data_IF_390964546202
#
_entry.id   IF_390964546202
#
_cell.length_a   1.000
_cell.length_b   1.000
_cell.length_c   1.000
_cell.angle_alpha   90.00
_cell.angle_beta   90.00
_cell.angle_gamma   90.00
#
_symmetry.space_group_name_H-M   'P 1'
#
loop_
_entity.id
_entity.type
_entity.pdbx_description
1 polymer ?
#
# COMPACT_ATOMS: atom_id res chain seq x y z
N UNK A 1 37.81 18.89 1.37
CA UNK A 1 36.65 18.25 0.82
C UNK A 1 35.59 18.49 2.03
N UNK A 2 34.55 19.21 1.54
CA UNK A 2 33.22 19.26 2.43
C UNK A 2 32.46 17.74 2.01
N UNK A 3 32.11 16.76 3.08
CA UNK A 3 30.88 15.99 3.01
C UNK A 3 29.96 16.67 3.00
N UNK A 4 29.03 16.43 1.68
CA UNK A 4 27.86 17.10 1.60
C UNK A 4 26.81 16.66 2.54
N UNK A 5 26.44 17.02 3.46
CA UNK A 5 25.24 16.17 4.49
C UNK A 5 23.92 16.04 3.08
N UNK A 6 23.82 14.73 2.75
CA UNK A 6 22.44 14.32 2.30
C UNK A 6 21.23 14.56 3.27
N UNK A 7 20.03 15.93 2.58
CA UNK A 7 19.26 15.67 3.52
C UNK A 7 18.66 14.12 3.04
N UNK A 8 17.81 14.10 4.22
CA UNK A 8 17.00 12.57 3.99
C UNK A 8 15.68 12.94 4.18
N UNK A 9 15.06 12.62 3.48
CA UNK A 9 13.70 13.35 3.40
C UNK A 9 12.80 12.63 4.59
N UNK A 10 11.85 12.90 5.17
CA UNK A 10 11.52 12.17 6.44
C UNK A 10 10.93 10.84 5.74
N UNK A 11 10.64 10.04 6.06
CA UNK A 11 10.53 8.81 5.29
C UNK A 11 9.17 8.07 5.79
N UNK A 12 7.80 8.09 4.96
CA UNK A 12 6.97 7.79 5.38
C UNK A 12 6.93 6.69 6.08
N UNK A 13 6.09 6.21 7.93
CA UNK A 13 6.30 5.27 8.28
C UNK A 13 5.70 4.08 7.83
N UNK A 14 4.89 3.86 6.68
CA UNK A 14 4.37 2.57 6.14
C UNK A 14 4.46 3.01 4.84
N UNK A 15 5.42 1.72 4.09
CA UNK A 15 4.97 1.78 2.51
C UNK A 15 4.35 0.69 2.42
N UNK A 16 3.79 0.18 2.70
CA UNK A 16 2.64 -0.93 2.63
C UNK A 16 3.42 -2.17 2.00
N UNK A 17 4.17 -2.41 2.59
CA UNK A 17 5.21 -3.42 2.27
C UNK A 17 5.10 -4.12 3.72
N UNK A 18 5.04 -5.45 3.22
CA UNK A 18 4.87 -6.07 4.70
C UNK A 18 5.28 -7.97 4.32
N UNK A 19 6.10 -8.41 5.70
CA UNK A 19 6.83 -9.58 5.85
C UNK A 19 5.59 -11.19 5.80
N UNK A 20 5.83 -12.14 4.65
CA UNK A 20 5.19 -12.93 4.87
C UNK A 20 5.89 -14.31 5.03
N UNK A 21 5.90 -15.72 4.66
CA UNK A 21 6.22 -16.62 4.36
C UNK A 21 6.97 -16.98 3.32
N UNK A 22 6.50 -16.15 1.86
CA UNK A 22 7.39 -15.98 0.71
C UNK A 22 8.45 -14.75 1.20
N UNK A 23 8.58 -14.14 1.79
CA UNK A 23 9.54 -13.01 1.41
C UNK A 23 8.79 -11.48 1.96
N UNK A 24 9.45 -10.80 1.33
CA UNK A 24 8.61 -9.22 1.37
C UNK A 24 7.98 -8.65 0.21
N UNK A 25 6.22 -8.62 0.71
CA UNK A 25 5.32 -8.64 -0.29
C UNK A 25 4.44 -7.13 -0.17
N UNK A 26 3.68 -7.11 -0.79
CA UNK A 26 2.37 -5.76 -0.95
C UNK A 26 0.97 -6.51 -1.57
N UNK A 27 -0.08 -5.91 -1.17
CA UNK A 27 -1.20 -6.17 -1.43
C UNK A 27 -1.46 -5.17 -1.92
N UNK A 28 -2.67 -5.00 -3.30
CA UNK A 28 -3.24 -4.34 -3.78
C UNK A 28 -4.62 -4.58 -3.80
N UNK A 29 -5.75 -3.97 -3.07
CA UNK A 29 -7.19 -4.02 -3.04
C UNK A 29 -7.08 -2.64 -4.01
N UNK A 30 -8.18 -2.94 -4.97
CA UNK A 30 -9.19 -2.21 -5.72
C UNK A 30 -10.34 -2.68 -6.36
N UNK A 31 -11.29 -1.36 -6.41
CA UNK A 31 -12.14 -1.02 -6.35
C UNK A 31 -13.01 -0.87 -8.52
N UNK A 32 -13.58 -1.40 -8.68
CA UNK A 32 -13.78 -0.82 -10.30
C UNK A 32 -15.26 -0.88 -10.54
N UNK A 33 -15.50 -0.05 -11.57
CA UNK A 33 -17.13 0.16 -12.04
C UNK A 33 -17.50 -1.20 -12.93
N UNK A 34 -18.45 -1.17 -13.41
CA UNK A 34 -18.82 -2.38 -13.99
C UNK A 34 -18.38 -2.91 -15.34
N UNK A 35 -17.45 -1.84 -15.97
CA UNK A 35 -16.64 -2.42 -17.21
C UNK A 35 -15.34 -2.86 -16.76
N UNK A 36 -14.87 -2.80 -15.16
CA UNK A 36 -13.65 -3.08 -15.10
C UNK A 36 -13.14 -1.90 -14.78
N UNK A 37 -13.49 -0.53 -14.75
CA UNK A 37 -12.53 0.83 -14.71
C UNK A 37 -12.05 0.35 -13.30
N UNK A 38 -10.77 0.86 -13.29
CA UNK A 38 -9.88 1.42 -11.51
C UNK A 38 -10.90 2.72 -11.09
N UNK A 39 -11.34 2.34 -9.83
CA UNK A 39 -11.89 3.84 -9.40
C UNK A 39 -10.72 4.18 -7.88
N UNK A 40 -10.61 2.95 -7.70
CA UNK A 40 -9.47 3.31 -6.37
C UNK A 40 -8.62 2.18 -5.60
N UNK A 41 -7.79 2.68 -5.10
CA UNK A 41 -6.68 1.79 -4.96
C UNK A 41 -5.80 1.66 -3.19
N UNK A 42 -6.50 0.48 -2.55
CA UNK A 42 -5.58 0.48 -0.94
C UNK A 42 -4.49 -0.13 -1.33
N UNK A 43 -3.73 0.22 -0.53
CA UNK A 43 -2.15 -0.90 -0.72
C UNK A 43 -1.85 -1.02 1.19
N UNK A 44 -1.63 -2.41 1.29
CA UNK A 44 -1.35 -2.72 2.58
C UNK A 44 -0.15 -4.06 2.39
N UNK A 45 0.61 -3.98 3.57
CA UNK A 45 1.44 -5.44 3.68
C UNK A 45 0.99 -6.80 3.37
N UNK A 46 2.02 -7.25 2.68
CA UNK A 46 1.06 -8.74 1.74
C UNK A 46 1.10 -9.75 3.15
N UNK A 47 1.30 -9.77 4.25
CA UNK A 47 0.68 -10.32 5.43
C UNK A 47 -0.77 -9.92 5.62
N UNK A 48 -1.03 -8.75 5.32
CA UNK A 48 -2.59 -8.45 5.69
C UNK A 48 -3.82 -8.85 5.21
N UNK A 49 -4.84 -9.38 5.99
CA UNK A 49 -6.02 -9.79 5.75
C UNK A 49 -7.12 -8.84 4.96
N UNK A 50 -7.09 -9.67 3.35
CA UNK A 50 -7.95 -8.93 2.90
C UNK A 50 -9.64 -8.23 3.38
N UNK A 51 -10.44 -9.02 4.11
CA UNK A 51 -11.62 -8.52 4.70
C UNK A 51 -11.10 -7.21 5.76
N UNK A 52 -10.14 -7.02 6.05
CA UNK A 52 -9.89 -6.05 6.94
C UNK A 52 -9.88 -4.71 5.76
N UNK A 53 -9.68 -4.27 5.20
CA UNK A 53 -9.75 -3.50 4.03
C UNK A 53 -11.31 -3.43 2.87
N UNK A 54 -11.93 -4.52 3.21
CA UNK A 54 -13.19 -4.70 2.12
C UNK A 54 -13.98 -3.52 2.21
N UNK A 55 -14.42 -3.20 3.65
CA UNK A 55 -15.12 -2.05 4.19
C UNK A 55 -14.47 -0.34 3.75
N UNK A 56 -13.73 -0.42 4.00
CA UNK A 56 -12.53 0.60 3.16
C UNK A 56 -12.32 1.25 2.32
N UNK A 57 -12.94 0.20 1.51
CA UNK A 57 -12.68 -0.11 0.01
C UNK A 57 -13.84 0.56 -0.89
N UNK A 58 -15.20 0.19 0.14
CA UNK A 58 -16.30 0.28 -0.34
C UNK A 58 -17.03 1.76 0.06
N UNK A 59 -16.57 2.23 1.28
CA UNK A 59 -16.68 3.50 2.05
C UNK A 59 -16.22 4.65 1.23
N UNK A 60 -14.92 4.39 0.36
CA UNK A 60 -14.72 5.38 -0.12
C UNK A 60 -14.98 5.71 -1.45
N UNK A 61 -15.54 7.14 -1.69
CA UNK A 61 -17.01 7.63 -2.52
C UNK A 61 -16.32 8.99 -2.73
#
# INVERSE_FOLDING_TARGET
MRRREKRVPEELQDHALGRSRGGLTTKIHMRCDANGVPLCFLLSGGQASDIAYAQSLLDEA
#
